data_IF_520606556623
#
_entry.id   IF_520606556623
#
_cell.length_a   1.000
_cell.length_b   1.000
_cell.length_c   1.000
_cell.angle_alpha   90.00
_cell.angle_beta   90.00
_cell.angle_gamma   90.00
#
_symmetry.space_group_name_H-M   'P 1'
#
loop_
_entity.id
_entity.type
_entity.pdbx_description
1 polymer ?
#
# COMPACT_ATOMS: atom_id res chain seq x y z
N UNK A 1 -12.81 38.74 33.50
CA UNK A 1 -13.75 39.77 32.95
C UNK A 1 -12.66 40.48 31.74
N UNK A 2 -13.59 40.55 30.57
CA UNK A 2 -14.45 40.57 29.82
C UNK A 2 -14.46 40.72 28.41
N UNK A 3 -14.85 40.11 27.39
CA UNK A 3 -14.79 40.82 26.03
C UNK A 3 -15.50 41.71 25.51
N UNK A 4 -14.93 42.55 24.32
CA UNK A 4 -16.01 42.27 23.39
C UNK A 4 -15.18 42.05 22.04
N UNK A 5 -15.50 41.24 21.30
CA UNK A 5 -16.81 41.09 20.11
C UNK A 5 -16.58 42.37 19.32
N UNK A 6 -16.72 42.41 17.96
CA UNK A 6 -17.11 41.24 16.96
C UNK A 6 -16.78 42.08 15.67
N UNK A 7 -16.55 41.53 14.43
CA UNK A 7 -16.95 41.71 12.86
C UNK A 7 -15.87 43.27 12.12
N UNK A 8 -15.21 42.77 11.60
CA UNK A 8 -14.70 43.24 10.16
C UNK A 8 -13.50 42.81 9.13
N UNK A 9 -13.96 41.69 8.12
CA UNK A 9 -13.58 42.23 7.09
C UNK A 9 -13.87 41.28 6.19
N UNK A 10 -15.16 41.11 5.67
CA UNK A 10 -15.25 40.68 4.18
C UNK A 10 -15.56 41.84 3.47
N UNK A 11 -14.72 42.27 2.49
CA UNK A 11 -15.17 43.52 1.84
C UNK A 11 -13.70 43.88 0.87
N UNK A 12 -13.27 42.98 -0.37
CA UNK A 12 -12.86 43.90 -1.22
C UNK A 12 -12.32 42.69 -2.21
N UNK A 13 -12.96 42.98 -3.79
CA UNK A 13 -12.62 41.97 -4.84
C UNK A 13 -13.67 41.26 -5.06
N UNK A 14 -14.57 42.12 -5.71
CA UNK A 14 -15.57 41.50 -6.41
C UNK A 14 -16.15 43.40 -7.46
N UNK A 15 -15.70 43.25 -8.31
CA UNK A 15 -16.48 44.20 -10.03
C UNK A 15 -15.73 44.46 -11.19
N UNK A 16 -15.95 43.50 -12.08
CA UNK A 16 -16.00 43.16 -13.59
C UNK A 16 -16.87 42.67 -13.73
N UNK A 17 -18.35 42.83 -14.30
CA UNK A 17 -18.74 42.41 -15.36
C UNK A 17 -19.71 41.30 -15.58
N UNK A 18 -21.05 41.16 -14.78
CA UNK A 18 -22.20 40.42 -15.35
C UNK A 18 -22.05 41.35 -16.72
N UNK A 19 -23.18 41.41 -17.78
CA UNK A 19 -23.86 39.58 -18.29
C UNK A 19 -24.15 39.57 -20.08
N UNK A 20 -24.87 39.14 -20.55
CA UNK A 20 -25.50 37.55 -20.20
C UNK A 20 -25.58 36.71 -21.48
N UNK A 21 -26.46 35.12 -20.77
CA UNK A 21 -26.36 34.34 -22.01
C UNK A 21 -27.06 34.47 -23.23
N UNK A 22 -27.09 33.91 -24.27
CA UNK A 22 -27.91 33.25 -25.45
C UNK A 22 -26.92 31.82 -26.12
N UNK A 23 -28.35 30.83 -26.03
CA UNK A 23 -28.16 29.38 -26.38
C UNK A 23 -28.36 29.24 -27.84
N UNK A 24 -27.66 28.18 -28.18
CA UNK A 24 -27.62 27.91 -29.81
C UNK A 24 -27.41 26.40 -29.68
N UNK A 25 -28.71 25.49 -29.95
CA UNK A 25 -28.40 24.17 -30.15
C UNK A 25 -27.93 23.33 -31.87
N UNK A 26 -27.36 22.59 -31.58
CA UNK A 26 -27.05 22.13 -32.88
C UNK A 26 -27.67 21.78 -33.77
N UNK A 27 -27.48 21.21 -35.73
CA UNK A 27 -27.83 21.02 -36.73
C UNK A 27 -27.70 19.70 -36.77
N UNK A 28 -29.26 19.03 -36.57
CA UNK A 28 -29.04 17.71 -37.41
C UNK A 28 -29.54 17.41 -38.64
N UNK A 29 -28.57 16.78 -39.82
CA UNK A 29 -29.23 16.54 -41.06
C UNK A 29 -30.54 17.11 -42.12
N UNK A 30 -30.57 17.52 -43.52
CA UNK A 30 -31.36 16.71 -44.28
C UNK A 30 -30.58 17.23 -45.38
N UNK A 31 -31.28 16.03 -46.55
CA UNK A 31 -30.95 15.09 -47.62
C UNK A 31 -30.89 16.32 -48.67
N UNK A 32 -30.43 15.79 -50.08
CA UNK A 32 -31.07 15.95 -51.57
C UNK A 32 -29.87 16.38 -52.17
N UNK A 33 -29.20 16.51 -53.38
CA UNK A 33 -29.42 15.96 -54.49
C UNK A 33 -28.21 15.37 -55.11
N UNK A 34 -28.13 14.14 -55.97
CA UNK A 34 -27.88 13.70 -57.14
C UNK A 34 -26.89 14.56 -58.16
N UNK A 35 -26.12 13.82 -58.65
CA UNK A 35 -25.58 13.43 -60.44
C UNK A 35 -24.60 12.95 -60.12
N UNK A 36 -23.59 11.87 -60.21
CA UNK A 36 -24.01 10.90 -61.51
C UNK A 36 -22.77 11.29 -62.37
N UNK A 37 -21.10 10.21 -61.69
CA UNK A 37 -20.55 9.88 -62.89
C UNK A 37 -19.99 8.48 -63.41
N UNK A 38 -20.00 7.61 -64.21
CA UNK A 38 -19.50 6.31 -64.01
C UNK A 38 -17.63 6.10 -64.24
N UNK A 39 -17.14 5.14 -63.61
CA UNK A 39 -16.88 4.12 -65.20
C UNK A 39 -15.82 3.03 -64.22
N UNK A 40 -16.47 1.44 -64.27
CA UNK A 40 -15.84 0.62 -64.53
C UNK A 40 -14.69 -0.21 -63.49
N UNK A 41 -14.90 -1.02 -62.34
CA UNK A 41 -15.59 -2.33 -62.77
C UNK A 41 -13.68 -3.21 -62.28
N UNK A 42 -13.72 -4.08 -61.04
CA UNK A 42 -13.53 -5.62 -61.97
C UNK A 42 -14.11 -6.75 -60.30
N UNK A 43 -14.72 -7.06 -60.65
CA UNK A 43 -15.60 -8.25 -59.45
C UNK A 43 -14.94 -9.96 -60.03
N UNK A 44 -14.10 -10.70 -59.10
CA UNK A 44 -14.38 -12.04 -58.48
C UNK A 44 -14.48 -12.78 -59.37
N UNK A 45 -14.32 -13.93 -59.36
CA UNK A 45 -15.14 -15.01 -58.70
C UNK A 45 -14.26 -16.16 -57.61
N UNK A 46 -15.17 -16.29 -56.44
CA UNK A 46 -14.97 -18.00 -55.75
C UNK A 46 -16.32 -18.44 -56.84
N UNK A 47 -16.18 -20.36 -56.54
CA UNK A 47 -16.88 -21.61 -56.16
C UNK A 47 -15.84 -22.29 -56.36
N UNK A 48 -16.50 -23.59 -56.03
CA UNK A 48 -17.37 -23.71 -54.82
C UNK A 48 -17.45 -25.60 -54.44
N UNK A 49 -18.61 -25.36 -53.23
CA UNK A 49 -19.34 -26.94 -52.86
C UNK A 49 -18.97 -27.89 -52.21
N UNK A 50 -19.27 -28.34 -51.20
CA UNK A 50 -20.17 -29.39 -51.31
C UNK A 50 -20.76 -29.24 -49.30
N UNK A 51 -21.88 -29.75 -48.87
CA UNK A 51 -22.68 -29.59 -47.93
C UNK A 51 -22.99 -31.43 -47.48
N UNK A 52 -23.16 -31.17 -46.14
CA UNK A 52 -24.03 -32.63 -45.91
C UNK A 52 -24.45 -32.10 -44.06
N UNK A 53 -25.56 -32.96 -44.26
CA UNK A 53 -26.37 -32.50 -43.22
C UNK A 53 -26.76 -33.74 -41.79
N UNK A 54 -26.82 -33.82 -40.91
CA UNK A 54 -27.79 -34.26 -39.75
C UNK A 54 -26.66 -35.52 -38.72
N UNK A 55 -27.09 -35.46 -37.83
CA UNK A 55 -28.35 -35.70 -36.82
C UNK A 55 -27.42 -35.63 -35.52
N UNK A 56 -28.71 -34.68 -34.31
CA UNK A 56 -28.47 -35.15 -32.92
C UNK A 56 -29.26 -35.81 -32.50
N UNK A 57 -28.91 -36.84 -31.64
CA UNK A 57 -30.01 -38.25 -30.87
C UNK A 57 -29.28 -38.50 -29.63
N UNK A 58 -29.96 -38.27 -28.35
CA UNK A 58 -30.96 -38.47 -28.17
C UNK A 58 -31.25 -39.90 -27.37
N UNK A 59 -30.95 -40.23 -26.29
CA UNK A 59 -31.40 -41.37 -25.82
C UNK A 59 -31.80 -41.78 -24.54
N UNK A 60 -32.83 -41.93 -23.35
CA UNK A 60 -32.61 -42.33 -22.33
C UNK A 60 -33.58 -43.80 -21.63
N UNK A 61 -32.62 -44.77 -20.80
CA UNK A 61 -33.44 -45.62 -20.26
C UNK A 61 -33.26 -47.16 -20.59
N UNK A 62 -33.93 -47.86 -20.32
CA UNK A 62 -33.78 -48.22 -18.67
C UNK A 62 -33.81 -49.82 -18.26
N UNK A 63 -33.29 -49.94 -16.63
CA UNK A 63 -33.97 -51.35 -16.03
C UNK A 63 -33.07 -52.08 -15.21
N UNK A 64 -33.18 -52.00 -14.11
CA UNK A 64 -33.18 -53.04 -12.79
C UNK A 64 -32.05 -54.15 -12.63
N UNK A 65 -31.89 -54.50 -11.74
CA UNK A 65 -31.18 -55.64 -10.56
C UNK A 65 -30.21 -55.95 -10.41
N UNK A 66 -30.07 -55.49 -8.75
CA UNK A 66 -30.30 -55.98 -7.42
C UNK A 66 -29.56 -56.87 -6.85
N UNK A 67 -29.49 -55.82 -5.42
CA UNK A 67 -29.12 -56.80 -4.31
C UNK A 67 -27.66 -57.25 -4.07
N UNK A 68 -26.98 -56.89 -2.63
CA UNK A 68 -26.37 -57.46 -1.95
C UNK A 68 -24.76 -57.21 -1.84
N UNK A 69 -24.39 -56.98 -0.70
CA UNK A 69 -22.87 -57.89 -0.05
C UNK A 69 -21.77 -57.23 -0.06
N UNK A 70 -21.22 -56.92 1.61
CA UNK A 70 -20.40 -56.59 2.59
C UNK A 70 -18.99 -56.25 1.55
N UNK A 71 -18.36 -55.44 1.50
CA UNK A 71 -16.79 -55.68 1.49
C UNK A 71 -16.32 -54.41 1.58
N UNK A 72 -15.69 -53.89 2.80
CA UNK A 72 -14.80 -53.22 3.34
C UNK A 72 -13.60 -53.38 2.57
N UNK A 73 -12.98 -52.96 1.59
CA UNK A 73 -11.79 -52.83 0.29
C UNK A 73 -10.57 -51.68 1.04
N UNK A 74 -9.87 -51.54 1.20
CA UNK A 74 -8.91 -50.36 1.85
C UNK A 74 -8.60 -49.54 0.34
N UNK A 75 -8.92 -48.42 0.89
CA UNK A 75 -8.33 -46.70 -0.34
C UNK A 75 -6.78 -47.17 -1.02
N UNK A 76 -7.18 -47.37 -2.02
CA UNK A 76 -5.87 -47.18 -2.79
C UNK A 76 -5.47 -45.80 -2.83
N UNK A 77 -4.55 -45.65 -2.81
CA UNK A 77 -3.77 -44.07 -2.83
C UNK A 77 -4.38 -43.28 -3.89
N UNK A 78 -4.40 -42.30 -3.89
CA UNK A 78 -4.89 -41.26 -5.12
C UNK A 78 -3.02 -41.16 -5.42
N UNK A 79 -2.48 -41.38 -6.90
CA UNK A 79 -1.24 -41.58 -7.11
C UNK A 79 -1.10 -40.12 -7.76
N UNK A 80 -0.36 -39.28 -6.71
CA UNK A 80 -0.07 -38.18 -7.47
C UNK A 80 0.52 -38.40 -8.53
N UNK A 81 -0.21 -37.95 -9.90
CA UNK A 81 0.86 -37.58 -11.36
C UNK A 81 1.87 -36.38 -10.52
N UNK A 82 3.51 -37.06 -10.65
CA UNK A 82 4.46 -36.07 -10.54
C UNK A 82 4.69 -35.89 -11.63
N UNK A 83 4.13 -34.26 -12.42
CA UNK A 83 4.53 -34.26 -13.55
C UNK A 83 6.23 -34.40 -13.35
N UNK A 84 6.67 -35.26 -14.54
CA UNK A 84 7.70 -35.37 -14.85
C UNK A 84 9.07 -34.14 -15.61
N UNK A 85 9.60 -33.24 -14.44
CA UNK A 85 10.47 -32.57 -14.69
C UNK A 85 11.67 -32.74 -14.99
N UNK A 86 11.28 -33.01 -16.69
CA UNK A 86 12.18 -33.00 -17.53
C UNK A 86 12.52 -32.26 -18.58
N UNK A 87 12.66 -30.93 -18.92
CA UNK A 87 12.28 -29.50 -19.77
C UNK A 87 13.81 -29.62 -19.51
N UNK A 88 14.30 -29.50 -20.17
CA UNK A 88 16.27 -29.06 -20.54
C UNK A 88 16.06 -27.59 -19.93
N UNK A 89 16.71 -27.42 -18.69
CA UNK A 89 17.22 -26.06 -18.15
C UNK A 89 17.32 -24.68 -19.35
N UNK A 90 16.76 -23.99 -19.92
CA UNK A 90 16.77 -23.05 -21.27
C UNK A 90 17.93 -22.48 -20.09
N UNK A 91 18.82 -22.03 -20.36
CA UNK A 91 19.97 -20.89 -19.91
C UNK A 91 19.80 -19.73 -21.01
N UNK A 92 19.45 -18.54 -20.09
CA UNK A 92 19.06 -17.43 -20.50
C UNK A 92 19.77 -16.54 -20.30
N UNK A 93 20.99 -16.07 -21.67
CA UNK A 93 21.40 -15.24 -21.47
C UNK A 93 21.58 -13.96 -20.80
N UNK A 94 22.08 -13.44 -19.78
CA UNK A 94 22.14 -12.17 -19.15
C UNK A 94 22.75 -11.11 -19.18
N UNK A 95 22.39 -9.78 -19.61
CA UNK A 95 23.19 -8.56 -20.75
C UNK A 95 22.88 -7.67 -19.76
N UNK A 96 23.99 -6.62 -20.12
CA UNK A 96 23.97 -5.08 -19.79
C UNK A 96 23.84 -4.05 -20.59
N UNK A 97 23.34 -4.18 -21.42
CA UNK A 97 22.82 -2.93 -22.83
C UNK A 97 24.02 -1.55 -22.08
N UNK A 98 23.34 -0.93 -21.22
CA UNK A 98 23.31 0.63 -21.21
C UNK A 98 24.44 0.16 -19.68
N UNK A 99 23.80 0.19 -18.82
CA UNK A 99 24.61 0.41 -17.30
C UNK A 99 25.35 -1.18 -17.52
N UNK A 100 26.94 -0.69 -17.62
CA UNK A 100 27.56 -2.14 -17.54
C UNK A 100 27.73 -3.08 -16.13
N UNK A 101 27.79 -4.39 -15.72
CA UNK A 101 27.86 -4.95 -14.85
C UNK A 101 26.61 -4.92 -13.35
N UNK A 102 25.44 -3.71 -14.07
CA UNK A 102 24.48 -3.80 -12.74
C UNK A 102 23.07 -3.72 -13.46
N UNK A 103 22.57 -4.47 -12.91
CA UNK A 103 20.80 -4.89 -13.79
C UNK A 103 20.72 -5.22 -14.67
N UNK A 104 21.34 -6.68 -14.82
CA UNK A 104 20.96 -7.66 -15.79
C UNK A 104 19.49 -7.87 -15.97
N UNK A 105 19.49 -7.82 -17.66
CA UNK A 105 17.90 -8.24 -18.30
C UNK A 105 18.59 -9.45 -19.56
N UNK A 106 17.54 -10.04 -19.73
CA UNK A 106 17.02 -11.33 -20.98
C UNK A 106 16.55 -10.37 -22.05
N UNK A 107 17.10 -10.77 -23.56
CA UNK A 107 16.43 -10.28 -24.04
C UNK A 107 15.03 -11.07 -24.71
N UNK A 108 14.03 -10.58 -24.76
CA UNK A 108 12.84 -10.75 -24.98
C UNK A 108 11.79 -10.20 -26.48
N UNK A 109 12.17 -10.17 -27.21
CA UNK A 109 12.07 -10.00 -28.74
C UNK A 109 10.32 -9.84 -28.98
N UNK A 110 9.94 -10.83 -28.67
CA UNK A 110 8.13 -11.54 -28.88
C UNK A 110 7.79 -11.46 -27.93
N UNK A 111 8.51 -10.48 -26.84
CA UNK A 111 6.97 -10.11 -25.60
C UNK A 111 5.78 -9.71 -25.87
N UNK A 112 5.01 -9.53 -25.25
CA UNK A 112 3.48 -9.22 -25.19
C UNK A 112 3.33 -7.48 -25.24
N UNK A 113 4.50 -7.10 -24.01
CA UNK A 113 4.82 -6.03 -23.46
C UNK A 113 6.04 -5.41 -23.73
N UNK A 114 6.13 -4.71 -25.10
CA UNK A 114 7.61 -4.11 -25.24
C UNK A 114 7.32 -2.73 -24.48
N UNK A 115 8.80 -2.15 -24.61
CA UNK A 115 9.56 -0.95 -23.80
C UNK A 115 8.41 0.33 -24.98
N UNK A 116 8.03 1.10 -24.70
CA UNK A 116 7.51 2.29 -25.47
C UNK A 116 8.13 3.72 -25.42
N UNK A 117 8.66 3.71 -26.72
CA UNK A 117 9.36 5.02 -26.84
C UNK A 117 8.83 6.42 -26.30
N UNK A 118 9.70 7.07 -26.13
CA UNK A 118 9.31 8.40 -25.03
C UNK A 118 8.52 8.43 -24.07
N UNK A 119 8.84 7.46 -23.15
CA UNK A 119 7.78 6.84 -22.13
C UNK A 119 8.89 8.09 -21.09
N UNK A 120 7.81 8.65 -19.80
CA UNK A 120 8.00 8.81 -19.17
C UNK A 120 7.92 8.23 -17.82
N UNK A 121 9.43 8.17 -16.93
CA UNK A 121 9.10 6.73 -15.79
C UNK A 121 9.33 7.80 -14.93
N UNK A 122 8.90 8.15 -13.04
CA UNK A 122 9.29 8.38 -11.94
C UNK A 122 9.43 7.15 -11.28
N UNK A 123 10.37 7.03 -10.63
CA UNK A 123 10.98 5.46 -9.93
C UNK A 123 11.60 6.20 -8.44
N UNK A 124 10.20 5.80 -7.52
CA UNK A 124 10.26 6.49 -5.94
C UNK A 124 10.93 5.32 -5.37
N UNK A 125 12.21 5.58 -5.08
CA UNK A 125 13.12 4.91 -4.10
C UNK A 125 13.30 5.31 -3.00
N UNK A 126 12.67 4.02 -1.94
CA UNK A 126 12.21 4.82 -0.32
C UNK A 126 12.98 3.85 0.60
N UNK A 127 13.77 2.54 0.25
CA UNK A 127 14.78 1.85 1.04
C UNK A 127 15.99 2.14 0.79
N UNK A 128 17.07 1.76 2.29
CA UNK A 128 18.07 1.68 1.93
C UNK A 128 18.89 0.08 1.69
N UNK A 129 20.07 0.14 1.61
CA UNK A 129 20.51 -1.14 1.72
C UNK A 129 21.51 -0.94 2.48
N UNK A 130 22.38 -2.74 2.87
CA UNK A 130 23.23 -3.08 3.51
C UNK A 130 24.31 -1.63 3.34
N UNK A 131 25.39 -1.17 4.32
CA UNK A 131 25.85 0.17 4.52
C UNK A 131 27.30 0.25 3.30
N UNK A 132 27.73 -1.31 3.49
CA UNK A 132 28.76 -1.76 2.43
C UNK A 132 28.70 -2.30 0.72
N UNK A 133 27.37 -2.29 0.90
CA UNK A 133 26.67 -3.18 -0.49
C UNK A 133 25.85 -1.46 -1.78
N UNK A 134 26.20 -1.67 -2.56
CA UNK A 134 24.96 -1.35 -3.58
C UNK A 134 23.74 -1.51 -2.56
N UNK A 135 23.43 -0.48 -3.44
CA UNK A 135 21.52 -0.60 -2.73
C UNK A 135 20.91 -1.15 -3.62
N UNK A 136 20.19 -2.31 -3.70
CA UNK A 136 19.70 -3.47 -4.34
C UNK A 136 18.47 -2.45 -5.15
N UNK A 137 17.81 -1.25 -4.59
CA UNK A 137 17.29 0.05 -5.14
C UNK A 137 17.82 0.31 -6.36
N UNK A 138 18.95 0.73 -6.74
CA UNK A 138 19.81 1.10 -7.18
C UNK A 138 20.14 -0.07 -8.57
N UNK A 139 20.11 -1.59 -8.34
CA UNK A 139 20.39 -1.87 -9.33
C UNK A 139 19.31 -2.98 -9.75
N UNK A 140 17.83 -1.91 -9.13
CA UNK A 140 16.72 -2.12 -10.25
C UNK A 140 16.34 -1.14 -10.69
N UNK A 141 17.14 -0.06 -10.94
CA UNK A 141 16.65 1.09 -11.42
C UNK A 141 17.90 1.10 -12.44
N UNK A 142 18.77 0.61 -12.06
CA UNK A 142 19.73 0.02 -14.05
C UNK A 142 19.41 -1.42 -14.26
N UNK A 143 18.16 -1.90 -13.89
CA UNK A 143 17.49 -2.92 -14.57
C UNK A 143 16.63 -2.22 -15.29
N UNK A 144 16.01 -1.18 -15.12
CA UNK A 144 14.94 -0.48 -15.96
C UNK A 144 16.20 0.37 -17.29
N UNK A 145 16.78 0.70 -16.70
CA UNK A 145 17.59 1.58 -17.64
C UNK A 145 18.07 0.39 -19.16
N UNK A 146 18.69 -0.86 -18.51
CA UNK A 146 18.71 -1.97 -19.66
C UNK A 146 17.59 -2.23 -19.61
N UNK A 147 16.33 -2.87 -19.47
CA UNK A 147 15.59 -3.22 -20.11
C UNK A 147 14.67 -2.28 -21.70
N UNK A 148 14.93 -0.61 -21.25
CA UNK A 148 14.54 -0.14 -22.44
C UNK A 148 15.72 0.26 -23.46
N UNK A 149 17.77 -0.12 -22.84
CA UNK A 149 17.92 0.21 -23.72
C UNK A 149 18.34 -1.10 -24.69
N UNK A 150 17.59 -2.19 -24.72
CA UNK A 150 18.21 -3.29 -25.17
C UNK A 150 17.26 -4.69 -25.26
N UNK A 151 16.36 -4.63 -24.06
CA UNK A 151 15.79 -5.85 -23.01
C UNK A 151 14.77 -6.49 -24.29
N UNK A 152 14.20 -5.61 -24.77
CA UNK A 152 12.88 -5.91 -26.12
C UNK A 152 13.33 -6.28 -27.02
N UNK A 153 12.19 -6.35 -28.18
CA UNK A 153 12.22 -6.19 -29.88
C UNK A 153 13.39 -5.18 -30.27
N UNK A 154 13.19 -3.92 -30.05
CA UNK A 154 14.10 -2.82 -30.22
C UNK A 154 14.32 -1.92 -29.08
N UNK A 155 15.54 -1.34 -28.97
CA UNK A 155 16.00 0.06 -27.82
C UNK A 155 14.79 0.88 -27.87
N UNK A 156 14.21 1.57 -26.86
CA UNK A 156 13.32 2.24 -26.82
C UNK A 156 13.72 3.59 -25.45
N UNK A 157 12.99 5.00 -26.50
CA UNK A 157 14.06 6.29 -25.82
C UNK A 157 13.17 6.37 -24.67
N UNK A 158 13.57 6.43 -23.10
CA UNK A 158 12.45 6.73 -21.69
C UNK A 158 13.62 8.05 -21.19
N UNK A 159 12.58 8.91 -20.93
CA UNK A 159 13.21 10.14 -19.95
C UNK A 159 12.74 9.76 -18.58
N UNK A 160 13.73 9.18 -17.65
CA UNK A 160 13.40 8.38 -16.26
C UNK A 160 14.09 9.47 -15.31
N UNK A 161 12.80 9.95 -14.38
CA UNK A 161 13.83 10.50 -12.82
C UNK A 161 13.88 9.20 -11.71
N UNK A 162 14.71 9.47 -11.17
CA UNK A 162 14.85 8.90 -9.99
C UNK A 162 14.76 9.63 -8.60
N UNK A 163 13.75 9.54 -7.78
CA UNK A 163 13.53 10.34 -6.65
C UNK A 163 14.25 9.35 -5.61
N UNK A 164 15.21 10.18 -4.28
CA UNK A 164 15.22 9.32 -3.23
C UNK A 164 14.75 9.60 -2.27
N UNK A 165 14.29 9.24 -1.41
CA UNK A 165 13.12 9.09 -0.06
C UNK A 165 13.37 8.16 0.95
N UNK A 166 12.66 8.16 1.93
CA UNK A 166 12.80 7.32 3.18
C UNK A 166 14.17 7.57 3.67
N UNK A 167 14.81 5.98 3.99
CA UNK A 167 16.03 5.61 4.23
C UNK A 167 17.18 5.11 2.89
N UNK A 168 16.36 5.65 1.40
CA UNK A 168 17.18 5.46 0.56
C UNK A 168 17.87 6.99 0.57
N UNK A 169 17.42 8.11 1.23
CA UNK A 169 17.96 8.94 1.29
C UNK A 169 19.51 9.40 1.47
N UNK A 170 19.76 8.41 2.46
CA UNK A 170 21.67 8.06 2.53
C UNK A 170 22.18 7.43 0.99
N UNK A 171 21.77 6.97 0.70
CA UNK A 171 22.71 6.79 -0.33
C UNK A 171 23.47 7.36 -1.20
N UNK A 172 22.97 8.53 -1.21
CA UNK A 172 23.64 9.70 -2.03
C UNK A 172 24.53 10.81 -1.83
N UNK A 173 24.86 10.38 -0.41
CA UNK A 173 25.96 11.16 0.33
C UNK A 173 27.42 10.42 -0.55
N UNK A 174 28.32 11.67 -0.39
CA UNK A 174 29.77 11.26 -0.77
C UNK A 174 30.29 10.65 0.86
N UNK A 175 31.70 10.13 0.05
CA UNK A 175 32.13 9.19 0.76
C UNK A 175 33.16 9.57 1.87
N UNK A 176 32.72 10.89 2.66
CA UNK A 176 33.20 11.44 3.78
C UNK A 176 32.26 11.00 4.32
N UNK A 177 31.22 11.56 4.36
CA UNK A 177 29.49 11.80 4.87
C UNK A 177 29.31 10.50 5.24
N UNK A 178 29.17 9.73 4.23
CA UNK A 178 28.54 7.92 4.46
C UNK A 178 29.42 7.32 5.38
N UNK A 179 30.84 7.40 4.80
CA UNK A 179 31.72 6.67 6.10
C UNK A 179 31.65 7.30 6.94
N UNK A 180 31.52 8.32 7.62
CA UNK A 180 31.38 8.80 8.93
C UNK A 180 29.94 8.40 9.39
N UNK A 181 29.05 8.27 8.86
CA UNK A 181 27.61 8.03 9.44
C UNK A 181 27.51 6.31 9.36
N UNK A 182 28.28 5.65 8.51
CA UNK A 182 28.03 4.25 8.47
C UNK A 182 28.97 3.26 9.20
N UNK A 183 30.28 3.88 9.16
CA UNK A 183 31.28 3.07 9.40
C UNK A 183 32.11 2.64 8.35
N UNK A 184 31.82 2.83 7.22
CA UNK A 184 32.34 2.12 5.63
C UNK A 184 33.53 2.71 5.58
N UNK A 185 34.35 2.27 4.49
CA UNK A 185 35.59 2.82 3.60
C UNK A 185 35.10 3.80 3.11
N UNK A 186 33.97 4.19 2.31
CA UNK A 186 33.37 5.04 1.87
C UNK A 186 31.33 4.42 1.07
N UNK A 187 31.15 4.99 0.32
CA UNK A 187 30.09 5.07 -0.16
C UNK A 187 29.44 4.11 -1.48
N UNK A 188 29.14 2.54 -1.38
CA UNK A 188 29.68 2.08 -2.34
C UNK A 188 27.97 2.58 -3.39
N UNK A 189 27.61 3.11 -3.57
CA UNK A 189 26.51 3.80 -4.56
C UNK A 189 26.75 4.71 -5.05
N UNK A 190 27.63 5.10 -5.23
CA UNK A 190 28.71 6.42 -5.93
C UNK A 190 28.89 6.53 -7.21
N UNK A 191 29.53 4.99 -7.38
CA UNK A 191 29.79 4.85 -9.18
C UNK A 191 28.70 4.58 -9.87
N UNK A 192 27.29 3.53 -9.41
CA UNK A 192 26.52 3.82 -9.97
C UNK A 192 25.66 4.59 -10.31
N UNK A 193 25.63 5.52 -9.02
CA UNK A 193 24.81 6.58 -9.15
C UNK A 193 25.64 7.73 -10.23
N UNK A 194 26.39 7.60 -10.65
CA UNK A 194 27.54 8.20 -12.32
C UNK A 194 27.05 7.62 -13.33
N UNK A 195 26.78 6.32 -13.10
CA UNK A 195 26.55 5.97 -14.41
C UNK A 195 25.02 6.04 -14.55
N UNK A 196 24.04 6.03 -13.77
CA UNK A 196 22.72 6.45 -14.24
C UNK A 196 22.78 7.93 -14.73
N UNK A 197 23.49 8.56 -14.05
CA UNK A 197 23.26 9.94 -14.42
C UNK A 197 23.87 9.95 -16.46
N UNK A 198 24.68 9.37 -16.16
CA UNK A 198 25.57 9.49 -17.38
C UNK A 198 24.85 8.83 -18.27
N UNK A 199 23.93 8.37 -18.37
CA UNK A 199 22.58 7.15 -19.12
C UNK A 199 21.47 8.14 -19.27
N UNK A 200 21.35 9.35 -18.47
CA UNK A 200 20.15 10.16 -18.25
C UNK A 200 19.32 9.92 -17.65
N UNK A 201 19.69 9.50 -16.54
CA UNK A 201 18.76 9.74 -15.31
C UNK A 201 18.62 10.32 -14.59
N UNK A 202 17.58 11.48 -14.23
CA UNK A 202 17.84 12.63 -14.00
C UNK A 202 17.01 12.02 -11.69
N UNK A 203 18.36 12.28 -11.27
CA UNK A 203 18.72 12.08 -9.80
C UNK A 203 17.95 13.15 -9.18
N UNK A 204 17.46 12.90 -7.65
CA UNK A 204 16.49 13.66 -7.03
C UNK A 204 16.70 12.97 -5.79
N UNK A 205 17.12 13.90 -4.50
CA UNK A 205 16.16 13.33 -3.15
C UNK A 205 15.86 14.47 -2.71
N UNK A 206 14.93 13.73 -1.03
CA UNK A 206 14.15 14.68 -0.57
C UNK A 206 15.05 15.40 0.72
N UNK A 207 15.03 16.87 0.30
CA UNK A 207 15.70 17.75 1.07
C UNK A 207 15.74 17.84 2.03
N UNK A 208 14.14 17.57 2.68
CA UNK A 208 13.82 17.35 4.10
C UNK A 208 14.15 16.10 5.09
N UNK A 209 13.65 15.02 4.02
CA UNK A 209 14.46 13.78 4.74
C UNK A 209 16.11 13.59 5.07
N UNK A 210 17.19 14.17 4.08
CA UNK A 210 17.87 14.43 4.60
C UNK A 210 18.72 15.48 5.37
N UNK A 211 18.18 16.02 5.79
CA UNK A 211 18.62 17.35 6.92
C UNK A 211 17.88 16.86 8.54
N UNK A 212 16.56 16.03 8.29
CA UNK A 212 15.96 15.45 9.27
C UNK A 212 16.83 13.91 9.74
N UNK A 213 17.70 13.29 8.99
CA UNK A 213 18.39 12.34 9.40
C UNK A 213 19.83 12.80 9.53
N UNK A 214 20.08 14.47 9.32
CA UNK A 214 21.52 15.07 10.17
C UNK A 214 22.24 14.93 8.89
N UNK A 215 22.40 14.63 7.58
CA UNK A 215 23.03 14.89 6.44
C UNK A 215 23.20 16.91 6.24
N UNK A 216 23.96 17.43 5.76
CA UNK A 216 23.98 18.89 4.87
C UNK A 216 23.91 18.23 3.70
N UNK A 217 23.23 19.82 2.77
CA UNK A 217 22.69 20.14 1.52
C UNK A 217 24.60 19.97 0.82
N UNK A 218 25.57 20.07 1.46
CA UNK A 218 26.54 19.98 0.91
C UNK A 218 27.65 18.30 0.94
N UNK A 219 26.84 17.44 1.58
CA UNK A 219 27.06 16.06 1.61
C UNK A 219 26.48 15.68 0.66
N UNK A 220 25.67 15.59 -0.47
CA UNK A 220 24.73 15.22 -1.72
C UNK A 220 25.90 15.15 -2.40
N UNK A 221 26.28 13.93 -3.17
CA UNK A 221 27.03 13.55 -4.57
C UNK A 221 26.27 14.10 -5.72
N UNK A 222 27.51 15.25 -6.61
CA UNK A 222 26.89 16.06 -7.31
C UNK A 222 26.24 15.63 -8.52
N UNK A 223 26.19 14.44 -8.97
CA UNK A 223 24.87 13.87 -9.54
C UNK A 223 23.82 13.93 -9.37
N UNK A 224 23.44 14.30 -7.98
CA UNK A 224 22.00 14.07 -7.22
C UNK A 224 21.59 15.67 -6.89
N UNK A 225 20.50 16.23 -7.00
CA UNK A 225 19.86 17.28 -6.89
C UNK A 225 18.82 17.18 -5.73
N UNK A 226 19.11 18.15 -4.44
CA UNK A 226 18.26 18.32 -3.68
C UNK A 226 16.82 18.57 -4.11
N UNK A 227 15.72 18.11 -3.99
CA UNK A 227 14.55 18.69 -3.80
C UNK A 227 13.89 19.14 -2.54
N UNK A 228 13.05 19.96 -2.51
CA UNK A 228 12.57 20.48 -1.27
C UNK A 228 11.70 19.24 -0.50
N UNK A 229 11.16 18.49 -1.01
CA UNK A 229 10.75 17.00 -0.29
C UNK A 229 10.56 16.09 -1.48
N UNK A 230 10.97 14.77 -1.25
CA UNK A 230 10.35 13.76 -2.50
C UNK A 230 8.54 14.25 -2.48
N UNK A 231 7.92 14.12 -1.84
CA UNK A 231 6.78 14.58 -2.24
C UNK A 231 6.49 15.84 -3.51
N UNK A 232 7.30 16.64 -3.25
CA UNK A 232 7.00 18.30 -4.29
C UNK A 232 7.62 17.33 -5.36
N UNK A 233 8.91 16.50 -5.57
CA UNK A 233 9.19 16.42 -6.91
C UNK A 233 8.48 14.98 -7.52
N UNK A 234 7.66 13.85 -6.70
CA UNK A 234 6.75 13.03 -7.15
C UNK A 234 5.38 13.95 -7.67
N UNK A 235 5.16 15.27 -7.00
CA UNK A 235 4.17 15.41 -7.94
C UNK A 235 3.78 16.54 -8.92
N UNK A 236 5.13 16.89 -9.05
CA UNK A 236 5.66 17.90 -10.00
C UNK A 236 5.87 16.78 -11.37
N UNK A 237 6.42 16.02 -10.89
CA UNK A 237 7.00 14.87 -12.53
C UNK A 237 5.99 13.97 -12.84
N UNK A 238 4.31 13.66 -11.75
CA UNK A 238 3.46 13.21 -12.24
C UNK A 238 2.63 13.93 -12.83
N UNK A 239 2.80 15.35 -12.80
CA UNK A 239 1.86 16.91 -13.05
C UNK A 239 2.19 16.50 -14.62
N UNK A 240 4.10 16.39 -15.01
CA UNK A 240 4.60 16.47 -15.99
C UNK A 240 4.54 15.29 -16.76
N UNK A 241 3.41 14.52 -16.36
CA UNK A 241 3.61 13.41 -16.98
C UNK A 241 3.97 12.03 -17.34
N UNK A 242 4.99 12.15 -15.77
CA UNK A 242 5.48 10.40 -15.57
C UNK A 242 4.77 9.64 -14.88
N UNK A 243 5.06 8.95 -15.61
CA UNK A 243 4.34 6.96 -14.44
C UNK A 243 5.26 6.95 -12.89
N UNK A 244 4.65 6.78 -12.41
CA UNK A 244 4.85 7.02 -11.62
C UNK A 244 4.99 5.09 -10.60
N UNK A 245 6.20 4.51 -10.27
CA UNK A 245 6.64 3.57 -10.15
C UNK A 245 7.44 3.17 -8.82
N UNK A 246 6.76 3.28 -7.80
CA UNK A 246 7.21 2.91 -5.84
C UNK A 246 8.34 2.23 -5.89
N UNK A 247 9.46 1.75 -5.74
CA UNK A 247 10.36 0.36 -5.10
C UNK A 247 10.38 0.97 -3.84
N UNK A 248 9.72 0.12 -3.30
CA UNK A 248 9.64 -0.61 -1.69
C UNK A 248 10.32 -1.90 -2.19
N UNK A 249 11.60 -2.66 -1.90
CA UNK A 249 11.31 -3.80 -1.87
C UNK A 249 10.93 -4.59 -0.83
N UNK A 250 9.79 -5.58 -0.83
CA UNK A 250 9.95 -6.73 0.05
C UNK A 250 10.57 -7.48 0.50
N UNK A 251 11.29 -7.29 1.44
CA UNK A 251 12.43 -8.13 1.96
C UNK A 251 11.60 -9.77 1.70
N UNK A 252 12.46 -10.57 0.98
CA UNK A 252 12.31 -12.03 0.73
C UNK A 252 11.97 -12.26 2.79
N UNK A 253 11.07 -12.92 3.39
CA UNK A 253 11.07 -13.49 4.52
C UNK A 253 12.03 -14.02 4.73
N UNK A 254 13.30 -13.32 5.62
CA UNK A 254 14.90 -14.26 5.90
C UNK A 254 14.10 -15.07 6.60
N UNK A 255 15.25 -16.21 6.05
CA UNK A 255 14.70 -17.79 6.30
C UNK A 255 15.64 -17.48 8.00
N UNK A 256 14.24 -17.91 8.32
CA UNK A 256 14.64 -17.70 10.29
C UNK A 256 15.95 -18.52 10.79
N UNK A 257 16.83 -17.54 10.93
CA UNK A 257 17.91 -17.69 11.75
C UNK A 257 17.55 -18.64 12.61
N UNK A 258 17.78 -20.08 12.35
CA UNK A 258 17.61 -21.24 13.47
C UNK A 258 19.30 -20.76 14.22
N UNK A 259 18.32 -19.88 15.52
CA UNK A 259 19.35 -19.88 17.07
C UNK A 259 19.31 -21.34 17.57
N UNK A 260 20.86 -21.66 17.40
CA UNK A 260 20.74 -22.90 17.95
C UNK A 260 20.92 -23.14 19.21
N UNK A 261 20.29 -23.99 20.28
CA UNK A 261 19.83 -24.32 21.64
C UNK A 261 21.17 -23.61 22.69
N UNK A 262 22.37 -23.01 22.08
CA UNK A 262 23.23 -22.92 22.32
C UNK A 262 23.51 -21.07 23.21
N UNK A 263 23.07 -20.23 22.32
CA UNK A 263 22.76 -18.65 22.24
C UNK A 263 21.34 -18.20 22.76
N UNK A 264 20.69 -19.19 23.54
CA UNK A 264 19.14 -19.32 24.51
C UNK A 264 19.82 -19.33 25.62
N UNK A 265 21.12 -19.51 26.40
CA UNK A 265 21.79 -20.22 27.40
C UNK A 265 22.54 -18.58 28.50
N UNK A 266 23.06 -17.87 27.90
CA UNK A 266 23.46 -16.60 28.02
C UNK A 266 22.97 -15.58 28.24
N UNK A 267 21.18 -15.64 28.33
CA UNK A 267 20.79 -14.02 28.58
C UNK A 267 19.45 -14.34 29.61
N UNK A 268 19.44 -15.90 30.19
CA UNK A 268 18.80 -15.51 31.35
C UNK A 268 19.34 -15.80 33.30
N UNK A 269 20.67 -15.36 32.72
CA UNK A 269 21.56 -15.20 33.98
C UNK A 269 21.14 -13.54 34.77
N UNK A 270 21.02 -12.98 33.59
CA UNK A 270 21.20 -11.15 34.67
C UNK A 270 19.48 -10.54 34.44
N UNK A 271 18.71 -10.87 35.20
CA UNK A 271 17.81 -10.14 36.28
C UNK A 271 17.08 -10.70 36.90
N UNK A 272 17.60 -11.08 38.11
CA UNK A 272 16.79 -11.82 39.15
C UNK A 272 16.66 -10.53 40.46
N UNK A 273 16.37 -9.66 40.79
CA UNK A 273 15.78 -8.92 42.05
C UNK A 273 15.40 -7.41 41.88
N UNK A 274 14.07 -7.75 43.01
CA UNK A 274 13.13 -5.97 43.15
C UNK A 274 11.82 -6.30 42.69
N UNK A 275 11.11 -7.14 43.36
CA UNK A 275 9.81 -6.42 43.59
C UNK A 275 9.50 -5.85 45.07
N UNK A 276 8.75 -4.87 44.77
CA UNK A 276 7.71 -4.00 45.69
C UNK A 276 6.93 -2.66 45.42
N UNK A 277 5.80 -2.53 45.91
CA UNK A 277 4.28 -1.64 44.85
C UNK A 277 4.86 0.02 45.69
N UNK A 278 4.44 0.89 44.16
CA UNK A 278 3.72 1.86 44.97
C UNK A 278 2.85 2.26 44.27
N UNK A 279 1.38 3.21 45.07
CA UNK A 279 0.62 3.52 44.50
C UNK A 279 0.46 5.36 44.79
N UNK A 280 0.05 6.33 43.73
CA UNK A 280 -0.61 7.36 43.83
C UNK A 280 0.36 8.67 43.22
N UNK A 281 -0.93 9.58 42.39
CA UNK A 281 -0.31 10.82 42.23
C UNK A 281 -0.02 11.37 41.34
N UNK A 282 -1.11 11.32 40.07
CA UNK A 282 -1.40 12.81 39.30
C UNK A 282 -0.46 14.15 39.93
N UNK A 283 0.26 15.22 39.49
CA UNK A 283 0.60 16.35 39.31
C UNK A 283 -0.01 16.73 37.95
N UNK A 284 -0.45 17.59 37.41
CA UNK A 284 -0.59 18.69 36.50
C UNK A 284 0.45 19.94 36.47
N UNK A 285 0.77 19.94 35.65
CA UNK A 285 1.80 21.51 35.50
C UNK A 285 2.54 21.34 33.84
N UNK A 286 2.24 21.94 33.23
CA UNK A 286 2.66 22.58 31.63
C UNK A 286 3.98 22.97 31.49
N UNK A 287 3.99 23.14 29.99
CA UNK A 287 5.15 23.25 29.37
C UNK A 287 5.44 22.85 27.90
N UNK A 288 4.73 23.86 26.94
CA UNK A 288 5.03 23.54 25.43
C UNK A 288 6.59 22.71 24.95
N UNK A 289 6.50 21.74 23.70
CA UNK A 289 7.09 21.47 22.87
C UNK A 289 6.86 20.43 22.27
N UNK A 290 6.37 21.65 21.00
CA UNK A 290 5.77 20.37 19.62
C UNK A 290 7.31 19.90 19.14
N UNK A 291 7.70 18.88 19.21
CA UNK A 291 8.55 17.94 18.43
C UNK A 291 8.52 17.48 17.11
N UNK A 292 9.71 16.81 16.43
CA UNK A 292 9.16 16.71 15.04
C UNK A 292 7.91 15.32 14.25
N UNK A 293 7.07 15.65 13.92
CA UNK A 293 6.41 14.60 13.61
C UNK A 293 6.51 14.07 12.41
N UNK A 294 7.28 14.00 11.25
CA UNK A 294 7.55 13.98 10.07
C UNK A 294 8.28 12.13 9.92
N UNK A 295 8.70 11.45 10.60
CA UNK A 295 9.47 9.96 10.22
C UNK A 295 8.48 8.89 11.09
N UNK A 296 8.28 9.03 12.19
CA UNK A 296 7.34 8.02 13.01
C UNK A 296 6.09 7.63 12.48
N UNK A 297 5.17 8.67 12.01
CA UNK A 297 3.81 8.48 11.17
C UNK A 297 3.82 7.49 9.83
N UNK A 298 4.41 7.55 8.60
CA UNK A 298 4.59 6.68 7.75
C UNK A 298 5.16 5.48 8.19
N UNK A 299 6.24 5.06 8.88
CA UNK A 299 6.39 3.94 9.35
C UNK A 299 5.79 3.46 10.50
N UNK A 300 4.87 4.02 11.43
CA UNK A 300 4.04 3.40 11.78
C UNK A 300 2.93 3.09 11.01
N UNK A 301 2.74 4.00 10.08
CA UNK A 301 1.56 3.94 8.88
C UNK A 301 1.30 1.78 8.33
N UNK A 302 2.79 2.27 7.46
CA UNK A 302 3.12 1.18 7.44
C UNK A 302 2.65 -0.17 7.61
N UNK A 303 3.88 -0.39 9.15
CA UNK A 303 3.32 -1.19 10.28
C UNK A 303 1.61 -1.67 10.57
N UNK A 304 1.22 -0.35 10.67
CA UNK A 304 -0.61 -0.63 11.08
C UNK A 304 -1.21 -1.50 9.96
N UNK A 305 -0.64 -1.16 8.90
CA UNK A 305 -1.41 -1.62 7.36
C UNK A 305 -1.17 -3.08 7.56
N UNK A 306 -0.05 -3.23 7.50
CA UNK A 306 0.78 -4.87 7.67
C UNK A 306 0.55 -6.07 8.55
N UNK A 307 0.04 -4.76 9.64
CA UNK A 307 -0.74 -5.52 10.77
C UNK A 307 -2.15 -5.52 10.46
N UNK A 308 -2.80 -4.54 10.30
CA UNK A 308 -4.15 -5.00 9.30
C UNK A 308 -4.62 -5.92 8.11
N UNK A 309 -3.70 -6.27 7.14
CA UNK A 309 -3.74 -6.85 6.68
C UNK A 309 -3.45 -8.32 6.85
N UNK A 310 -2.58 -9.02 7.90
CA UNK A 310 -2.01 -9.63 8.34
C UNK A 310 -3.74 -10.35 9.33
N UNK A 311 -4.10 -9.24 10.42
CA UNK A 311 -5.55 -9.78 10.95
C UNK A 311 -6.53 -10.09 9.91
N UNK A 312 -6.75 -9.49 8.79
CA UNK A 312 -7.71 -9.41 7.65
C UNK A 312 -7.63 -11.05 6.95
N UNK A 313 -6.33 -11.39 6.82
CA UNK A 313 -6.01 -12.67 5.73
C UNK A 313 -5.66 -13.83 6.87
N UNK A 314 -6.47 -14.05 8.55
CA UNK A 314 -6.17 -14.39 9.37
C UNK A 314 -7.51 -14.69 10.34
N UNK A 315 -8.55 -13.99 9.58
CA UNK A 315 -9.55 -13.59 10.28
C UNK A 315 -10.51 -14.55 11.17
N UNK A 316 -10.50 -15.84 10.30
CA UNK A 316 -10.57 -17.16 10.55
C UNK A 316 -10.20 -17.43 12.14
N UNK A 317 -9.14 -16.89 12.69
CA UNK A 317 -8.28 -16.99 13.88
C UNK A 317 -9.08 -16.56 15.04
N UNK A 318 -9.83 -15.47 14.36
CA UNK A 318 -9.77 -14.24 15.61
C UNK A 318 -11.33 -14.75 16.07
N UNK A 319 -11.54 -14.41 17.26
CA UNK A 319 -12.77 -14.69 17.72
C UNK A 319 -12.94 -12.97 18.51
N UNK A 320 -14.54 -12.36 18.22
CA UNK A 320 -14.93 -11.38 18.89
C UNK A 320 -16.25 -11.38 19.65
N UNK A 321 -16.47 -10.41 20.57
CA UNK A 321 -17.76 -10.88 21.09
C UNK A 321 -17.50 -9.12 21.42
N UNK A 322 -18.91 -8.63 21.05
CA UNK A 322 -19.43 -7.34 21.85
C UNK A 322 -20.66 -7.43 22.44
N UNK A 323 -20.49 -6.45 23.31
CA UNK A 323 -21.68 -5.95 24.46
C UNK A 323 -21.78 -4.31 23.60
N UNK A 324 -23.38 -4.08 23.56
CA UNK A 324 -23.34 -2.84 23.72
C UNK A 324 -24.35 -2.26 24.94
N UNK A 325 -23.21 -1.13 25.35
CA UNK A 325 -23.50 -0.55 26.64
C UNK A 325 -24.40 0.91 26.52
N UNK A 326 -25.77 0.42 27.91
CA UNK A 326 -26.35 2.15 27.75
C UNK A 326 -25.52 3.41 27.10
N UNK A 327 -24.11 3.88 28.04
CA UNK A 327 -23.25 5.23 27.53
C UNK A 327 -21.85 4.75 26.72
N UNK A 328 -21.99 3.01 25.88
CA UNK A 328 -20.96 3.01 25.05
C UNK A 328 -20.98 1.64 24.74
N UNK A 329 -19.77 0.90 24.32
CA UNK A 329 -19.35 0.13 24.12
C UNK A 329 -18.46 -1.21 24.64
N UNK A 330 -18.45 -2.38 24.93
CA UNK A 330 -17.37 -3.16 25.34
C UNK A 330 -17.18 -4.54 24.39
N UNK A 331 -16.23 -4.62 23.67
CA UNK A 331 -15.49 -5.35 22.87
C UNK A 331 -14.67 -6.33 23.05
N UNK A 332 -14.38 -7.60 23.31
CA UNK A 332 -13.24 -8.76 23.22
C UNK A 332 -13.00 -9.05 22.65
N UNK A 333 -11.69 -9.00 21.94
CA UNK A 333 -11.44 -10.19 20.22
C UNK A 333 -10.20 -10.39 20.87
N UNK A 334 -9.92 -11.69 21.03
CA UNK A 334 -8.88 -12.89 21.08
C UNK A 334 -8.63 -13.87 19.83
N UNK A 335 -7.47 -14.44 20.27
CA UNK A 335 -7.39 -15.58 19.24
C UNK A 335 -6.77 -17.00 19.88
N UNK A 336 -6.88 -17.87 19.78
CA UNK A 336 -5.75 -18.67 19.87
C UNK A 336 -4.26 -19.07 19.36
N UNK A 337 -4.18 -18.10 18.33
CA UNK A 337 -2.85 -17.97 17.50
C UNK A 337 -1.69 -17.22 18.33
N UNK A 338 -1.21 -17.20 18.83
CA UNK A 338 -0.39 -16.46 19.68
C UNK A 338 0.15 -14.97 19.04
N UNK A 339 0.74 -15.70 17.70
CA UNK A 339 1.08 -14.56 16.99
C UNK A 339 -0.41 -13.46 16.67
N UNK A 340 -1.10 -14.27 16.58
CA UNK A 340 -2.10 -13.40 15.96
C UNK A 340 -3.01 -12.28 17.30
N UNK A 341 -2.91 -13.25 18.42
CA UNK A 341 -2.49 -12.28 19.74
C UNK A 341 -2.28 -11.13 20.16
N UNK A 342 -0.72 -11.32 19.38
CA UNK A 342 0.43 -10.12 19.62
C UNK A 342 -0.16 -8.89 18.78
N UNK A 343 -0.52 -9.55 17.65
CA UNK A 343 -1.09 -8.57 16.87
C UNK A 343 -1.80 -7.88 17.00
N UNK A 344 -2.37 -8.52 17.51
CA UNK A 344 -4.27 -7.71 18.67
C UNK A 344 -4.04 -6.36 19.11
N UNK A 345 -2.59 -7.34 20.17
CA UNK A 345 -2.06 -6.25 21.01
C UNK A 345 -1.33 -5.07 20.90
N UNK A 346 -0.95 -5.23 19.92
CA UNK A 346 -0.27 -4.02 19.11
C UNK A 346 -0.92 -2.96 18.56
N UNK A 347 -1.74 -3.59 17.78
CA UNK A 347 -3.02 -2.99 16.56
C UNK A 347 -3.92 -1.97 17.41
N UNK A 348 -4.56 -2.64 18.75
CA UNK A 348 -5.43 -1.60 19.83
C UNK A 348 -4.89 -0.08 19.86
N UNK A 349 -3.77 -0.03 20.63
CA UNK A 349 -2.53 1.25 21.00
C UNK A 349 -2.66 1.96 19.75
N UNK A 350 -2.01 1.51 18.91
CA UNK A 350 -1.87 1.99 17.48
C UNK A 350 -2.72 2.77 17.07
N UNK A 351 -3.86 2.27 16.93
CA UNK A 351 -5.21 3.07 16.28
C UNK A 351 -5.47 4.07 17.43
N UNK A 352 -5.52 3.90 18.36
CA UNK A 352 -5.91 4.98 19.51
C UNK A 352 -4.49 6.35 19.07
N UNK A 353 -3.69 6.28 19.26
CA UNK A 353 -2.85 7.06 18.92
C UNK A 353 -3.01 7.91 17.83
N UNK A 354 -3.27 7.08 16.56
CA UNK A 354 -3.82 8.07 15.30
C UNK A 354 -4.91 8.63 15.61
N UNK A 355 -5.81 8.35 16.35
CA UNK A 355 -7.36 9.19 16.31
C UNK A 355 -6.76 10.19 17.44
N UNK A 356 -6.31 10.06 18.48
CA UNK A 356 -5.60 11.11 19.24
C UNK A 356 -4.45 12.00 18.58
N UNK A 357 -3.57 11.01 17.90
CA UNK A 357 -2.81 12.25 17.00
C UNK A 357 -3.23 12.91 15.82
N UNK A 358 -3.87 12.57 15.26
CA UNK A 358 -5.18 13.16 14.05
C UNK A 358 -3.95 12.62 12.58
N UNK A 359 -4.08 11.14 12.54
CA UNK A 359 -3.05 10.61 11.85
C UNK A 359 -4.08 9.76 11.16
N UNK A 360 -4.93 9.67 11.13
CA UNK A 360 -5.99 8.66 10.46
C UNK A 360 -5.50 7.97 9.07
N UNK A 361 -5.76 6.62 9.00
CA UNK A 361 -5.10 5.63 7.74
C UNK A 361 -5.92 6.06 6.98
N UNK A 362 -5.96 5.86 5.20
CA UNK A 362 -6.88 5.81 4.40
C UNK A 362 -8.10 5.12 4.73
N UNK A 363 -8.35 3.93 4.65
CA UNK A 363 -9.37 3.13 5.90
C UNK A 363 -10.65 3.84 6.35
N UNK A 364 -9.87 4.28 7.49
CA UNK A 364 -10.70 5.58 8.63
C UNK A 364 -10.91 6.88 7.77
N UNK A 365 -10.50 7.05 6.78
CA UNK A 365 -10.72 8.19 6.15
C UNK A 365 -11.76 7.87 5.39
N UNK A 366 -12.35 6.63 5.15
CA UNK A 366 -13.26 6.64 3.57
C UNK A 366 -14.23 6.15 4.35
N UNK A 367 -14.74 5.64 5.32
CA UNK A 367 -15.81 5.30 6.31
C UNK A 367 -16.30 6.28 6.96
N UNK A 368 -18.01 6.36 7.00
CA UNK A 368 -18.74 7.18 7.43
C UNK A 368 -18.16 7.54 8.94
N UNK A 369 -18.55 6.62 9.54
CA UNK A 369 -18.47 5.74 11.40
C UNK A 369 -17.35 6.32 11.58
N UNK A 370 -16.06 5.62 10.99
CA UNK A 370 -14.81 6.55 11.51
C UNK A 370 -14.00 7.69 11.21
N UNK A 371 -14.87 8.60 10.31
CA UNK A 371 -14.80 10.13 10.30
C UNK A 371 -15.43 10.66 11.17
N UNK A 372 -16.58 10.25 11.33
CA UNK A 372 -17.44 10.57 12.60
C UNK A 372 -17.08 10.78 14.04
N UNK A 373 -16.32 9.60 14.22
CA UNK A 373 -15.42 9.57 15.74
C UNK A 373 -14.04 10.13 15.79
N UNK A 374 -13.16 10.18 14.35
CA UNK A 374 -12.16 11.45 14.61
C UNK A 374 -12.70 12.50 14.99
N UNK A 375 -13.72 13.11 14.45
CA UNK A 375 -14.10 14.29 14.49
C UNK A 375 -14.78 14.74 16.51
N UNK A 376 -14.93 13.63 16.93
CA UNK A 376 -15.36 13.57 18.21
C UNK A 376 -14.35 12.89 19.06
N UNK A 377 -13.56 12.69 19.04
CA UNK A 377 -12.41 11.61 19.41
C UNK A 377 -11.72 12.11 20.84
N UNK A 378 -12.54 13.68 21.09
CA UNK A 378 -12.60 14.45 22.98
C UNK A 378 -13.70 14.25 23.34
N UNK A 379 -14.98 13.68 23.23
CA UNK A 379 -15.97 13.21 23.23
C UNK A 379 -16.09 12.08 23.90
N UNK A 380 -15.41 10.80 24.08
CA UNK A 380 -15.36 9.48 24.07
C UNK A 380 -14.10 9.16 24.94
N UNK A 381 -14.13 8.51 25.78
CA UNK A 381 -12.87 7.55 26.78
C UNK A 381 -12.73 6.09 25.99
N UNK A 382 -11.92 5.71 25.28
CA UNK A 382 -11.73 4.54 25.39
C UNK A 382 -10.66 4.32 26.37
N UNK A 383 -10.90 2.63 26.76
CA UNK A 383 -9.78 1.64 27.67
C UNK A 383 -10.09 0.41 27.06
N UNK A 384 -8.38 -0.17 27.59
CA UNK A 384 -8.11 -1.65 26.78
C UNK A 384 -7.97 -2.02 28.22
N UNK A 385 -7.55 -3.30 27.81
CA UNK A 385 -6.79 -4.31 28.66
C UNK A 385 -6.27 -5.52 27.78
N UNK A 386 -5.09 -5.76 28.41
CA UNK A 386 -4.54 -6.88 27.95
C UNK A 386 -5.37 -8.12 28.67
N UNK A 387 -5.64 -9.74 27.40
CA UNK A 387 -5.90 -10.65 28.04
C UNK A 387 -4.88 -11.30 27.56
N UNK A 388 -4.79 -12.63 28.50
CA UNK A 388 -4.18 -13.94 27.60
C UNK A 388 -3.94 -13.79 26.21
N UNK A 389 -5.45 -13.75 25.45
CA UNK A 389 -5.25 -14.27 24.17
C UNK A 389 -5.32 -12.92 23.10
N UNK A 390 -5.43 -11.68 23.72
CA UNK A 390 -5.69 -10.69 23.21
C UNK A 390 -6.09 -9.23 23.68
N UNK A 391 -6.91 -8.84 23.17
CA UNK A 391 -7.76 -7.22 23.83
C UNK A 391 -8.83 -7.41 23.91
N UNK A 392 -9.19 -6.35 25.76
CA UNK A 392 -10.73 -6.21 25.67
C UNK A 392 -10.40 -4.54 25.63
N UNK A 393 -11.75 -4.00 25.11
CA UNK A 393 -11.71 -2.24 24.78
C UNK A 393 -12.99 -2.14 25.29
N UNK A 394 -12.76 -0.84 25.78
CA UNK A 394 -14.48 -0.47 26.74
C UNK A 394 -14.08 1.31 25.81
N UNK A 395 -15.07 1.40 25.72
CA UNK A 395 -15.75 2.73 25.29
C UNK A 395 -16.74 3.47 26.04
N UNK A 396 -16.69 4.81 26.46
CA UNK A 396 -17.43 5.66 27.34
C UNK A 396 -17.61 6.88 26.46
N UNK A 397 -18.85 7.32 26.56
CA UNK A 397 -19.11 8.48 26.36
C UNK A 397 -20.59 9.02 26.41
N UNK A 398 -20.58 10.42 26.61
CA UNK A 398 -21.93 10.82 27.60
C UNK A 398 -22.89 11.55 26.79
N UNK A 399 -22.06 11.98 25.06
CA UNK A 399 -23.32 12.53 24.09
C UNK A 399 -23.97 11.65 23.73
N UNK A 400 -25.53 11.59 23.12
CA UNK A 400 -26.10 9.73 22.81
C UNK A 400 -25.96 10.02 21.39
N UNK A 401 -25.02 11.08 20.80
CA UNK A 401 -24.84 10.70 19.18
C UNK A 401 -23.33 10.07 19.61
N UNK A 402 -22.64 10.71 20.39
CA UNK A 402 -21.18 9.59 20.35
C UNK A 402 -21.40 7.98 21.01
N UNK A 403 -22.10 8.07 21.83
CA UNK A 403 -22.58 6.70 22.03
C UNK A 403 -23.29 5.79 21.04
N UNK A 404 -23.88 6.32 19.70
CA UNK A 404 -24.76 5.69 18.62
C UNK A 404 -23.02 5.17 18.30
N UNK A 405 -22.24 6.57 17.79
CA UNK A 405 -21.24 6.30 16.54
C UNK A 405 -20.00 5.05 17.10
N UNK A 406 -19.84 4.91 18.57
CA UNK A 406 -19.21 4.05 19.66
C UNK A 406 -19.81 2.67 19.02
N UNK A 407 -20.95 2.52 19.20
CA UNK A 407 -21.74 1.43 19.06
C UNK A 407 -21.59 0.75 17.90
N UNK A 408 -21.87 2.04 16.35
CA UNK A 408 -21.87 1.38 15.08
C UNK A 408 -20.44 1.19 14.55
N UNK A 409 -19.56 1.91 15.40
CA UNK A 409 -17.85 1.43 14.87
C UNK A 409 -17.75 -0.34 15.55
N UNK A 410 -18.26 -0.17 17.05
CA UNK A 410 -17.61 -1.84 17.64
C UNK A 410 -18.79 -2.68 16.77
N UNK A 411 -19.82 -2.73 15.67
CA UNK A 411 -20.52 -3.53 15.38
C UNK A 411 -19.60 -3.46 13.48
N UNK A 412 -19.18 -2.27 13.22
CA UNK A 412 -18.44 -2.47 11.92
C UNK A 412 -17.00 -3.08 11.61
N UNK A 413 -16.56 -3.20 13.15
CA UNK A 413 -15.07 -4.27 13.46
C UNK A 413 -15.55 -5.46 13.23
N UNK A 414 -16.85 -5.73 14.20
CA UNK A 414 -17.36 -7.49 13.60
C UNK A 414 -17.62 -7.94 12.63
N UNK A 415 -18.07 -6.71 11.66
CA UNK A 415 -18.43 -7.03 10.22
C UNK A 415 -17.11 -6.99 9.43
N UNK A 416 -15.56 -6.47 9.80
CA UNK A 416 -15.05 -6.60 8.87
C UNK A 416 -14.10 -8.00 9.19
N UNK A 417 -13.91 -8.70 10.80
CA UNK A 417 -13.30 -9.89 10.86
C UNK A 417 -14.39 -11.20 10.32
N UNK A 418 -15.77 -10.58 9.93
CA UNK A 418 -16.89 -11.89 9.39
C UNK A 418 -16.31 -11.56 7.80
N UNK A 419 -16.73 -10.34 6.83
CA UNK A 419 -16.66 -10.26 5.87
C UNK A 419 -15.09 -9.88 5.39
N UNK A 420 -14.38 -9.37 5.80
CA UNK A 420 -13.19 -9.59 5.16
C UNK A 420 -13.00 -7.97 4.78
N UNK A 421 -11.87 -7.77 3.42
CA UNK A 421 -11.71 -6.99 2.66
C UNK A 421 -12.99 -6.46 1.99
N UNK A 422 -14.05 -7.46 1.34
CA UNK A 422 -15.24 -7.11 1.61
C UNK A 422 -15.96 -5.72 1.51
N UNK A 423 -16.08 -5.79 2.99
CA UNK A 423 -16.73 -5.14 3.90
C UNK A 423 -15.77 -3.31 3.82
N UNK A 424 -14.67 -3.40 3.02
CA UNK A 424 -14.17 -2.02 2.90
C UNK A 424 -15.18 -1.26 1.96
N UNK A 425 -15.58 -1.89 0.88
CA UNK A 425 -16.10 -1.68 -0.20
C UNK A 425 -17.35 -1.84 -0.37
N UNK A 426 -18.56 -2.00 1.21
CA UNK A 426 -19.72 -1.89 1.67
C UNK A 426 -20.28 -0.42 1.52
N UNK A 427 -21.24 -0.28 1.12
CA UNK A 427 -21.61 0.91 0.98
C UNK A 427 -22.45 0.86 2.66
N UNK A 428 -22.35 2.21 3.29
CA UNK A 428 -22.45 2.18 4.66
C UNK A 428 -22.92 3.64 4.90
N UNK A 429 -24.43 3.74 5.64
CA UNK A 429 -24.59 5.11 5.91
C UNK A 429 -25.03 4.99 7.32
N UNK A 430 -24.37 6.22 8.20
CA UNK A 430 -24.80 6.31 9.07
C UNK A 430 -25.97 6.63 9.66
N UNK A 431 -26.64 5.53 11.02
CA UNK A 431 -27.82 5.79 11.63
C UNK A 431 -27.95 7.00 12.04
N UNK A 432 -29.10 7.89 11.55
CA UNK A 432 -29.97 8.85 12.33
C UNK A 432 -30.33 8.46 14.05
N UNK A 433 -30.01 9.15 14.80
CA UNK A 433 -30.44 9.34 16.09
C UNK A 433 -31.65 9.23 16.21
N UNK A 434 -32.43 8.15 16.96
CA UNK A 434 -33.34 8.36 17.18
C UNK A 434 -33.91 9.66 17.90
N UNK A 435 -34.75 10.39 16.75
CA UNK A 435 -35.68 11.79 17.61
C UNK A 435 -36.11 11.15 18.94
N UNK A 436 -35.85 12.20 19.94
CA UNK A 436 -36.56 11.65 21.47
C UNK A 436 -37.79 11.90 21.36
N UNK A 437 -38.88 10.82 21.29
CA UNK A 437 -40.15 11.05 21.42
C UNK A 437 -40.51 11.61 22.74
N UNK A 438 -40.52 12.82 22.69
CA UNK A 438 -41.15 13.86 23.82
C UNK A 438 -42.08 12.94 24.15
N UNK A 439 -42.09 12.36 25.33
CA UNK A 439 -43.32 11.91 26.09
C UNK A 439 -43.86 13.42 26.66
#
# INVERSE_FOLDING_TARGET
MGRPSTLLIVLLWGLLAFAPVSAQDPPESRAASEQADAAAQSAQPHEPGHGRRMRFRGGRGPGFGGGQGLGFGHGRGMRHHAADSDQPAVTHEVTHPAIADHGGVVRLPDAAQQPRPWTKLLVDLTRGGEPDQVNPGLEKVAKYVNIYAGAGAEPAEVKMALVFHGQATLAVLKDDAYAAKFHTDGNPNLELLKNLHKEGVELYVCGQTLISKGAALGDVAETVQPAVSALTAVVNLQADGYAYVPLAHVAPASPAKQTTAAEKAVATAETAAATAPQAHGHPHGGGRGLGPQGAGGMQGMQSDMTTLHSMFDNRDKIKRSVKLLPDGAEAVTESDDETIADLLKQHVPAMEDRVLGNKPLPPMTFHPVFVALIKHAEDYHLTYEETDKGMKVTYHAEDPYVVMLVQEHAKLVSRFIENGMEEIHTPYELPKLPKETKQ
#
